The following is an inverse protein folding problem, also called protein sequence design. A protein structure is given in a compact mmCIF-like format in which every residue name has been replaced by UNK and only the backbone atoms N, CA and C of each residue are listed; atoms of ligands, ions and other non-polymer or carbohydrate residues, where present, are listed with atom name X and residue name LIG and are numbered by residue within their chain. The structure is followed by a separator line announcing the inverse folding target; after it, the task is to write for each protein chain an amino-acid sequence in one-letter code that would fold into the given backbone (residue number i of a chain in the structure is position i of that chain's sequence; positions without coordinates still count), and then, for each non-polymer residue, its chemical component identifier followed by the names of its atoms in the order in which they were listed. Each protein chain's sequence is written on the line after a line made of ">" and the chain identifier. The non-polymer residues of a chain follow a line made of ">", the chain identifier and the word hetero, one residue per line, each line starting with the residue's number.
data_IF_873196597319
#
_entry.id   IF_873196597319
#
_cell.length_a   1.000
_cell.length_b   1.000
_cell.length_c   1.000
_cell.angle_alpha   90.00
_cell.angle_beta   90.00
_cell.angle_gamma   90.00
#
_symmetry.space_group_name_H-M   'P 1'
#
loop_
_entity.id
_entity.type
_entity.pdbx_description
1 polymer ?
#
# COMPACT_ATOMS: atom_id res chain seq x y z
N UNK A 1 50.91 23.96 34.82
CA UNK A 1 49.41 23.60 35.09
C UNK A 1 48.77 23.78 34.35
N UNK A 2 48.44 22.84 33.25
CA UNK A 2 47.27 22.80 31.92
C UNK A 2 45.77 22.81 32.35
N UNK A 3 45.54 23.58 31.63
CA UNK A 3 44.06 24.36 31.91
C UNK A 3 43.10 23.43 30.92
N UNK A 4 42.24 22.33 31.55
CA UNK A 4 41.32 21.49 30.68
C UNK A 4 40.35 22.00 30.48
N UNK A 5 40.33 23.06 29.22
CA UNK A 5 39.15 23.26 28.60
C UNK A 5 37.74 22.53 28.17
N UNK A 6 36.83 22.09 29.50
CA UNK A 6 35.61 21.21 29.19
C UNK A 6 34.82 21.99 28.13
N UNK A 7 34.83 22.06 26.57
CA UNK A 7 33.66 22.54 25.83
C UNK A 7 32.35 21.36 26.25
N UNK A 8 31.50 22.62 26.82
CA UNK A 8 30.16 21.67 27.10
C UNK A 8 29.45 22.02 26.19
N UNK A 9 29.45 21.08 25.37
CA UNK A 9 28.08 21.32 23.99
C UNK A 9 26.50 21.29 24.84
N UNK A 10 25.98 22.65 23.80
CA UNK A 10 24.53 22.89 24.35
C UNK A 10 24.50 20.97 23.89
N UNK A 11 23.28 20.47 25.21
CA UNK A 11 22.94 19.48 24.38
C UNK A 11 21.64 19.65 23.47
N UNK A 12 21.19 19.38 22.37
CA UNK A 12 20.23 19.26 21.44
C UNK A 12 19.29 18.68 22.34
N UNK A 13 18.38 19.98 22.85
CA UNK A 13 17.24 19.77 23.88
C UNK A 13 16.63 18.98 22.56
N UNK A 14 15.94 17.38 23.40
CA UNK A 14 15.46 16.81 22.21
C UNK A 14 13.40 17.57 22.28
N UNK A 15 13.36 17.71 21.08
CA UNK A 15 12.51 18.44 21.12
C UNK A 15 11.19 17.16 21.15
N UNK A 16 10.37 17.73 21.96
CA UNK A 16 9.01 16.95 22.51
C UNK A 16 8.27 17.50 21.39
N UNK A 17 7.79 17.25 20.62
CA UNK A 17 6.73 17.39 20.02
C UNK A 17 5.51 17.36 20.79
N UNK A 18 4.35 17.98 20.52
CA UNK A 18 3.38 17.96 21.77
C UNK A 18 2.34 17.22 21.05
N UNK A 19 2.45 16.17 20.63
CA UNK A 19 1.53 15.33 19.79
C UNK A 19 0.47 15.18 20.75
N UNK A 20 -0.96 15.93 19.91
CA UNK A 20 -2.04 15.56 19.83
C UNK A 20 -2.73 14.12 20.33
N UNK A 21 -3.27 14.08 21.74
CA UNK A 21 -3.59 12.47 21.66
C UNK A 21 -4.68 11.54 20.40
N UNK A 22 -3.41 11.02 19.69
CA UNK A 22 -4.39 10.23 18.68
C UNK A 22 -5.95 9.42 19.57
N UNK A 23 -6.69 9.43 18.74
CA UNK A 23 -7.80 8.49 19.39
C UNK A 23 -7.43 6.85 19.86
N UNK A 24 -7.88 6.73 21.05
CA UNK A 24 -7.30 5.05 21.96
C UNK A 24 -7.24 4.20 21.12
N UNK A 25 -8.33 4.29 19.95
CA UNK A 25 -8.93 3.06 19.16
C UNK A 25 -7.94 3.16 17.86
N UNK A 26 -7.16 4.22 17.77
CA UNK A 26 -6.41 4.54 16.49
C UNK A 26 -4.70 3.67 15.81
N UNK A 27 -4.46 2.96 15.45
CA UNK A 27 -3.55 2.62 14.91
C UNK A 27 -2.46 3.64 14.30
N UNK A 28 -1.32 3.73 14.57
CA UNK A 28 0.06 5.08 14.42
C UNK A 28 0.88 4.80 14.25
N UNK A 29 1.59 5.08 13.06
CA UNK A 29 3.45 4.31 13.06
C UNK A 29 3.42 5.75 12.34
N UNK A 30 5.12 6.71 13.21
CA UNK A 30 5.17 8.22 12.48
C UNK A 30 6.48 8.36 12.61
N UNK A 31 7.18 7.55 11.80
CA UNK A 31 8.72 7.18 11.21
C UNK A 31 9.21 8.27 10.44
N UNK A 32 10.64 8.56 11.04
CA UNK A 32 11.54 9.35 10.46
C UNK A 32 12.68 8.56 9.78
N UNK A 33 12.47 8.84 8.37
CA UNK A 33 13.46 8.28 7.48
C UNK A 33 14.65 8.63 7.23
N UNK A 34 15.09 9.58 7.89
CA UNK A 34 16.41 10.64 8.10
C UNK A 34 17.35 9.91 8.90
N UNK A 35 16.88 9.81 9.69
CA UNK A 35 17.30 9.06 11.74
C UNK A 35 17.01 7.89 11.84
N UNK A 36 16.74 7.47 10.70
CA UNK A 36 15.76 5.62 11.08
C UNK A 36 15.11 5.42 12.78
N UNK A 37 14.05 5.94 12.73
CA UNK A 37 13.47 6.13 14.47
C UNK A 37 12.17 6.54 14.36
N UNK A 38 10.94 5.53 14.61
CA UNK A 38 9.90 5.97 15.11
C UNK A 38 9.87 6.86 16.25
N UNK A 39 8.86 8.05 15.91
CA UNK A 39 8.62 9.06 16.52
C UNK A 39 7.77 9.44 17.35
N UNK A 40 6.28 8.22 17.17
CA UNK A 40 5.26 8.09 17.58
C UNK A 40 4.43 6.65 17.38
N UNK A 41 4.64 6.29 18.10
CA UNK A 41 4.09 4.99 18.13
C UNK A 41 2.55 4.46 18.98
N UNK A 42 1.13 4.01 18.31
CA UNK A 42 0.62 3.55 19.32
C UNK A 42 -0.45 2.60 18.75
N UNK A 43 -0.79 1.58 19.07
CA UNK A 43 -1.20 0.09 18.33
C UNK A 43 -0.60 -0.10 17.10
N UNK A 44 0.37 0.16 17.08
CA UNK A 44 1.50 0.17 15.64
C UNK A 44 1.70 -1.46 15.00
N UNK A 45 1.27 -2.30 16.08
CA UNK A 45 1.70 -3.69 15.53
C UNK A 45 0.05 -4.11 15.44
N UNK A 46 -0.72 -3.74 15.85
CA UNK A 46 -2.28 -3.94 16.15
C UNK A 46 -2.75 -4.20 14.51
N UNK A 47 -3.13 -5.51 14.08
CA UNK A 47 -3.83 -5.97 12.80
C UNK A 47 -4.90 -5.51 12.70
N UNK A 48 -5.35 -4.55 11.29
CA UNK A 48 -6.49 -3.80 11.82
C UNK A 48 -7.21 -4.53 9.38
N UNK A 49 -8.16 -3.87 9.50
CA UNK A 49 -8.72 -4.02 8.12
C UNK A 49 -7.97 -2.61 7.58
N UNK A 50 -7.68 -2.83 6.43
CA UNK A 50 -6.59 -1.76 5.63
C UNK A 50 -6.95 -1.33 4.59
N UNK A 51 -8.57 -1.62 4.07
CA UNK A 51 -9.25 -1.46 2.75
C UNK A 51 -8.39 -0.77 1.62
N UNK A 52 -8.55 0.22 1.05
CA UNK A 52 -7.50 0.62 0.28
C UNK A 52 -6.25 1.29 0.23
N UNK A 53 -5.84 0.99 1.25
CA UNK A 53 -4.21 0.71 1.73
C UNK A 53 -3.64 -0.51 1.35
N UNK A 54 -4.25 -1.91 1.02
CA UNK A 54 -4.09 -2.79 0.05
C UNK A 54 -3.58 -2.30 -1.72
N UNK A 55 -3.58 -1.14 -1.99
CA UNK A 55 -3.36 -0.77 -3.34
C UNK A 55 -1.67 -0.40 -3.35
N UNK A 56 -1.01 -0.19 -2.14
CA UNK A 56 0.17 0.48 -1.76
C UNK A 56 0.64 -0.91 -2.40
N UNK A 57 0.78 -2.24 -1.98
CA UNK A 57 1.29 -3.58 -2.30
C UNK A 57 1.56 -3.82 -3.98
N UNK A 58 -0.08 -3.46 -4.49
CA UNK A 58 -0.57 -3.87 -5.88
C UNK A 58 0.61 -2.59 -6.96
N UNK A 59 0.63 -1.41 -6.10
CA UNK A 59 1.06 -0.31 -6.83
C UNK A 59 3.15 -1.08 -7.00
N UNK A 60 2.96 -1.35 -6.03
CA UNK A 60 4.49 -1.98 -5.44
C UNK A 60 4.84 -2.60 -6.39
N UNK A 61 4.28 -4.00 -6.56
CA UNK A 61 4.32 -5.23 -7.32
C UNK A 61 4.24 -4.60 -8.63
N UNK A 62 3.62 -3.56 -9.12
CA UNK A 62 3.68 -3.15 -10.58
C UNK A 62 4.50 -2.68 -10.74
N UNK A 63 5.06 -1.38 -10.13
CA UNK A 63 6.10 -0.83 -10.79
C UNK A 63 7.77 -1.77 -10.66
N UNK A 64 7.83 -2.52 -9.85
CA UNK A 64 8.70 -3.66 -9.71
C UNK A 64 8.71 -5.25 -10.88
N UNK A 65 7.21 -4.87 -11.54
CA UNK A 65 7.72 -5.97 -12.85
C UNK A 65 8.18 -5.53 -13.88
N UNK A 66 8.81 -4.48 -13.86
CA UNK A 66 9.66 -3.77 -14.82
C UNK A 66 9.21 -3.56 -16.60
N UNK A 67 7.70 -3.91 -16.41
CA UNK A 67 7.05 -3.59 -17.16
C UNK A 67 6.64 -2.16 -17.95
N UNK A 68 6.76 -1.80 -19.35
CA UNK A 68 6.76 -0.21 -19.82
C UNK A 68 5.97 0.13 -19.52
N UNK A 69 5.55 1.28 -18.43
CA UNK A 69 4.69 1.83 -17.98
C UNK A 69 4.01 2.79 -19.35
N UNK A 70 4.59 3.33 -20.38
CA UNK A 70 3.75 4.00 -21.26
C UNK A 70 3.73 3.27 -22.06
N UNK A 71 3.59 1.97 -22.31
CA UNK A 71 2.53 0.85 -23.63
C UNK A 71 1.24 0.56 -22.81
N UNK A 72 0.65 0.05 -23.96
CA UNK A 72 -0.72 -0.07 -24.16
C UNK A 72 -0.79 -1.27 -23.53
N UNK A 73 -2.19 -1.33 -23.36
CA UNK A 73 -2.98 -2.67 -22.55
C UNK A 73 -4.28 -2.97 -23.31
N UNK A 74 -4.80 -3.67 -23.53
CA UNK A 74 -6.20 -3.72 -23.64
C UNK A 74 -6.86 -4.53 -22.79
N UNK A 75 -7.68 -4.36 -21.55
CA UNK A 75 -8.67 -4.80 -20.60
C UNK A 75 -9.40 -6.12 -21.30
N UNK A 76 -8.91 -7.24 -20.62
CA UNK A 76 -9.05 -8.63 -20.99
C UNK A 76 -10.49 -8.76 -20.68
N UNK A 77 -11.35 -9.66 -21.81
CA UNK A 77 -12.50 -10.21 -21.04
C UNK A 77 -12.80 -10.88 -20.08
N UNK A 78 -11.84 -11.76 -19.45
CA UNK A 78 -11.21 -12.48 -18.49
C UNK A 78 -12.54 -11.21 -17.06
N UNK A 79 -12.02 -10.33 -16.97
CA UNK A 79 -12.22 -9.57 -15.60
C UNK A 79 -13.81 -9.01 -15.97
N UNK A 80 -14.58 -9.35 -16.83
CA UNK A 80 -16.24 -9.35 -16.48
C UNK A 80 -16.73 -9.46 -15.25
N UNK A 81 -16.36 -10.65 -14.40
CA UNK A 81 -16.65 -10.98 -13.44
C UNK A 81 -16.52 -10.10 -12.02
N UNK A 82 -15.35 -9.73 -12.39
CA UNK A 82 -14.52 -9.33 -11.47
C UNK A 82 -15.34 -7.96 -11.30
N UNK A 83 -15.40 -6.78 -12.50
CA UNK A 83 -15.98 -5.52 -12.41
C UNK A 83 -17.27 -5.66 -12.09
N UNK A 84 -17.76 -6.84 -12.03
CA UNK A 84 -19.29 -6.61 -11.84
C UNK A 84 -19.31 -7.08 -10.15
N UNK A 85 -18.56 -7.46 -9.76
CA UNK A 85 -18.13 -7.86 -8.52
C UNK A 85 -18.17 -6.83 -7.72
N UNK A 86 -17.07 -6.38 -8.40
CA UNK A 86 -16.64 -4.48 -7.99
C UNK A 86 -17.53 -3.59 -7.88
N UNK A 87 -18.42 -3.38 -8.81
CA UNK A 87 -19.39 -2.50 -8.88
C UNK A 87 -20.86 -2.87 -7.91
N UNK A 88 -20.99 -4.28 -7.90
CA UNK A 88 -22.17 -5.03 -7.15
C UNK A 88 -21.95 -4.53 -5.34
N UNK A 89 -20.44 -4.37 -5.12
CA UNK A 89 -19.81 -3.72 -3.82
C UNK A 89 -19.88 -2.10 -3.67
N UNK A 90 -20.21 -1.51 -4.77
CA UNK A 90 -20.26 0.02 -4.72
C UNK A 90 -18.31 0.16 -4.72
N UNK A 91 -17.76 -0.24 -4.96
CA UNK A 91 -16.37 0.08 -5.13
C UNK A 91 -16.06 1.21 -6.15
N UNK A 92 -15.15 1.99 -5.49
CA UNK A 92 -14.65 3.18 -6.16
C UNK A 92 -13.77 2.60 -7.79
N UNK A 93 -14.37 3.17 -8.55
CA UNK A 93 -13.45 2.41 -10.29
C UNK A 93 -13.15 4.12 -10.83
N UNK A 94 -12.53 4.05 -12.00
CA UNK A 94 -12.41 5.08 -12.72
C UNK A 94 -13.62 4.48 -14.53
N UNK A 95 -13.97 3.83 -14.44
CA UNK A 95 -14.97 3.25 -14.78
C UNK A 95 -14.68 3.08 -16.59
N UNK A 96 -13.02 1.71 -16.00
CA UNK A 96 -12.93 1.09 -17.00
C UNK A 96 -13.72 -0.28 -18.01
N UNK A 97 -13.73 0.14 -19.26
CA UNK A 97 -14.58 -0.71 -20.42
C UNK A 97 -13.49 -1.82 -20.72
N UNK A 98 -14.13 -3.55 -20.89
CA UNK A 98 -13.62 -4.39 -20.99
C UNK A 98 -13.69 -4.15 -22.60
N UNK A 99 -11.99 -4.78 -23.43
CA UNK A 99 -11.62 -4.18 -24.71
C UNK A 99 -11.50 -2.86 -24.77
N UNK A 100 -11.19 -1.84 -23.58
CA UNK A 100 -10.68 -0.85 -23.60
C UNK A 100 -9.17 -1.00 -23.79
N UNK A 101 -8.60 -0.15 -24.65
CA UNK A 101 -6.95 0.16 -24.52
C UNK A 101 -6.71 1.13 -23.68
N UNK A 102 -5.75 1.50 -22.74
CA UNK A 102 -5.10 2.04 -22.18
C UNK A 102 -3.90 1.82 -21.50
N UNK A 103 -2.87 2.75 -21.47
CA UNK A 103 -1.60 3.15 -20.89
C UNK A 103 -1.67 2.50 -19.71
N UNK A 104 -0.30 1.73 -19.17
CA UNK A 104 -0.15 1.42 -17.93
C UNK A 104 0.13 2.30 -16.99
N UNK A 105 0.43 3.57 -17.23
CA UNK A 105 0.42 4.63 -16.19
C UNK A 105 -0.82 5.18 -15.79
N UNK A 106 -1.45 5.50 -17.13
CA UNK A 106 -2.98 5.85 -16.70
C UNK A 106 -3.99 5.10 -15.37
N UNK A 107 -3.17 3.65 -15.79
CA UNK A 107 -3.84 2.84 -14.74
C UNK A 107 -3.25 2.86 -13.40
N UNK A 108 -1.93 3.22 -13.07
CA UNK A 108 -1.34 3.15 -11.96
C UNK A 108 -1.69 5.02 -11.23
N UNK A 109 -1.91 5.78 -12.10
CA UNK A 109 -2.58 7.06 -11.59
C UNK A 109 -4.10 6.71 -10.84
N UNK A 110 -4.82 5.96 -11.91
CA UNK A 110 -6.37 5.18 -11.63
C UNK A 110 -6.35 4.25 -10.27
N UNK A 111 -5.15 4.01 -9.91
CA UNK A 111 -5.12 3.20 -8.46
C UNK A 111 -5.11 4.26 -7.66
N UNK A 112 -3.98 5.05 -7.60
CA UNK A 112 -3.27 5.72 -6.29
C UNK A 112 -4.54 7.11 -6.18
N UNK A 113 -4.69 7.94 -7.09
CA UNK A 113 -5.66 8.58 -6.96
C UNK A 113 -7.00 8.59 -7.26
N UNK A 114 -7.55 7.56 -7.66
CA UNK A 114 -8.79 7.59 -7.53
C UNK A 114 -9.30 6.52 -6.73
N UNK A 115 -8.14 5.34 -6.20
CA UNK A 115 -8.68 4.70 -5.21
C UNK A 115 -8.92 3.51 -6.15
N UNK A 116 -9.18 3.14 -7.70
CA UNK A 116 -10.18 2.47 -8.23
C UNK A 116 -9.44 1.14 -8.20
N UNK A 117 -10.49 0.38 -8.05
CA UNK A 117 -10.78 -1.31 -7.62
C UNK A 117 -11.00 -2.26 -9.11
N UNK A 118 -11.40 -1.40 -10.10
CA UNK A 118 -11.37 -1.54 -11.70
C UNK A 118 -9.65 -1.50 -12.28
N UNK A 119 -9.02 -0.65 -11.95
CA UNK A 119 -7.56 -0.35 -12.25
C UNK A 119 -6.92 -1.30 -11.22
N UNK A 120 -6.95 -1.80 -10.01
CA UNK A 120 -6.03 -2.33 -9.75
C UNK A 120 -6.29 -4.31 -9.91
N UNK A 121 -7.29 -4.63 -10.53
CA UNK A 121 -7.68 -5.96 -10.93
C UNK A 121 -7.07 -5.65 -12.12
N UNK A 122 -7.20 -4.46 -12.99
CA UNK A 122 -6.65 -4.79 -14.73
C UNK A 122 -4.78 -4.79 -14.22
N UNK A 123 -4.97 -3.93 -13.18
CA UNK A 123 -2.54 -4.01 -12.62
C UNK A 123 -2.10 -5.92 -12.41
N UNK A 124 -3.61 -6.12 -11.44
CA UNK A 124 -2.91 -7.28 -10.91
C UNK A 124 -3.43 -8.78 -12.23
N UNK A 125 -3.66 -8.15 -13.18
CA UNK A 125 -4.31 -9.51 -14.43
C UNK A 125 -2.57 -9.13 -15.34
N UNK A 126 -2.18 -7.79 -16.06
CA UNK A 126 -1.30 -7.75 -16.71
C UNK A 126 -0.19 -8.21 -16.21
N UNK A 127 0.12 -8.28 -14.62
CA UNK A 127 1.39 -8.97 -14.44
C UNK A 127 1.31 -10.10 -13.75
N UNK A 128 -0.01 -10.49 -13.66
CA UNK A 128 0.18 -12.59 -13.51
C UNK A 128 -0.66 -13.19 -14.65
N UNK A 129 -0.09 -12.28 -16.36
CA UNK A 129 -0.50 -13.35 -16.88
C UNK A 129 -2.53 -13.09 -16.95
N UNK A 130 -3.17 -12.66 -16.00
CA UNK A 130 -4.52 -13.15 -15.91
C UNK A 130 -4.88 -14.04 -14.88
N UNK A 131 -4.04 -14.30 -13.87
CA UNK A 131 -4.08 -15.17 -13.02
C UNK A 131 -4.31 -14.15 -11.34
N UNK A 132 -5.36 -13.59 -10.89
CA UNK A 132 -5.37 -12.61 -9.64
C UNK A 132 -5.24 -13.19 -8.32
N UNK A 133 -5.38 -14.77 -8.40
CA UNK A 133 -4.91 -15.71 -7.44
C UNK A 133 -3.10 -15.57 -7.38
N UNK A 134 -2.55 -15.56 -8.41
CA UNK A 134 -1.05 -15.84 -8.49
C UNK A 134 -0.39 -14.12 -7.87
N UNK A 135 -1.12 -13.14 -8.56
CA UNK A 135 -0.61 -11.78 -8.20
C UNK A 135 -1.01 -11.58 -6.39
N UNK A 136 -2.15 -12.24 -5.75
CA UNK A 136 -1.96 -11.97 -4.36
C UNK A 136 -1.66 -12.83 -3.54
N UNK A 137 -1.07 -13.85 -4.16
CA UNK A 137 0.05 -14.85 -3.56
C UNK A 137 1.55 -14.50 -3.23
N UNK A 138 1.70 -13.56 -4.45
CA UNK A 138 2.86 -12.49 -4.74
C UNK A 138 2.72 -11.58 -3.62
N UNK A 139 1.60 -10.51 -3.67
CA UNK A 139 1.66 -9.89 -2.46
C UNK A 139 1.94 -10.31 -0.94
N UNK A 140 1.56 -11.69 -0.88
CA UNK A 140 2.06 -12.19 0.34
C UNK A 140 3.11 -12.64 0.85
N UNK A 141 3.84 -12.94 -0.26
CA UNK A 141 5.38 -13.42 -0.58
C UNK A 141 6.29 -12.23 -0.15
N UNK A 142 5.96 -11.01 -1.14
CA UNK A 142 6.01 -9.63 -1.31
C UNK A 142 6.09 -9.19 0.79
N UNK A 143 5.31 -8.60 1.13
CA UNK A 143 5.15 -8.81 2.61
C UNK A 143 5.91 -8.84 2.89
N UNK A 144 6.10 -10.76 3.45
CA UNK A 144 7.42 -11.32 3.80
C UNK A 144 8.44 -10.67 3.64
N UNK A 145 9.32 -10.74 2.29
CA UNK A 145 10.56 -10.42 2.16
C UNK A 145 10.39 -8.96 2.44
N UNK A 146 9.65 -8.09 2.79
CA UNK A 146 9.75 -6.45 3.83
C UNK A 146 9.61 -6.94 5.39
N UNK A 147 9.39 -7.97 5.24
CA UNK A 147 9.57 -8.39 7.01
C UNK A 147 8.36 -7.76 7.68
N UNK A 148 7.26 -7.54 6.56
CA UNK A 148 5.45 -7.27 7.47
C UNK A 148 5.31 -8.90 8.56
N UNK A 149 5.11 -8.67 9.55
CA UNK A 149 4.58 -10.08 10.31
C UNK A 149 2.97 -10.00 10.79
N UNK A 150 2.33 -8.97 10.49
CA UNK A 150 0.80 -8.69 11.00
C UNK A 150 0.49 -8.44 9.94
N UNK A 151 0.63 -8.70 8.01
CA UNK A 151 0.22 -8.41 7.10
C UNK A 151 -0.58 -9.53 6.22
N UNK A 152 -1.58 -9.77 5.47
CA UNK A 152 -2.47 -10.37 4.63
C UNK A 152 -3.21 -9.83 3.78
N UNK A 153 -2.88 -10.34 2.59
CA UNK A 153 -3.59 -9.93 1.49
C UNK A 153 -4.81 -11.14 1.07
N UNK A 154 -5.86 -10.72 0.54
CA UNK A 154 -6.81 -11.70 0.32
C UNK A 154 -7.58 -11.47 -1.12
N UNK A 155 -7.42 -10.02 -1.84
CA UNK A 155 -7.58 -9.21 -2.89
C UNK A 155 -6.18 -8.60 -3.60
N UNK A 156 -6.60 -7.76 -4.65
CA UNK A 156 -5.56 -6.74 -5.01
C UNK A 156 -6.22 -5.38 -4.68
N UNK A 157 -6.95 -5.01 -4.32
CA UNK A 157 -8.01 -3.82 -4.10
C UNK A 157 -8.37 -3.21 -2.87
N UNK A 158 -8.25 -4.34 -1.88
CA UNK A 158 -9.07 -4.17 -0.58
C UNK A 158 -10.58 -3.63 -0.40
N UNK A 159 -11.29 -4.32 -1.21
CA UNK A 159 -12.80 -4.06 -0.93
C UNK A 159 -12.60 -5.25 0.14
N UNK A 160 -13.55 -5.14 1.13
CA UNK A 160 -13.90 -5.89 2.66
C UNK A 160 -13.41 -7.48 2.60
N UNK A 161 -12.85 -7.88 2.89
CA UNK A 161 -12.67 -9.07 3.18
C UNK A 161 -11.84 -9.18 5.02
N UNK A 162 -12.35 -10.52 5.43
CA UNK A 162 -12.10 -10.69 7.09
C UNK A 162 -10.70 -10.98 7.10
N UNK A 163 -9.66 -11.45 5.68
CA UNK A 163 -8.47 -11.95 5.72
C UNK A 163 -7.34 -10.73 5.50
N UNK A 164 -8.18 -9.40 4.85
CA UNK A 164 -7.21 -8.42 4.41
C UNK A 164 -7.11 -7.05 5.14
N UNK A 165 -5.41 -7.85 5.89
CA UNK A 165 -5.29 -7.37 7.01
C UNK A 165 -3.77 -6.56 6.80
N UNK A 166 -3.64 -5.93 7.99
CA UNK A 166 -2.60 -4.96 7.54
C UNK A 166 -2.42 -4.68 9.23
N UNK A 167 -1.01 -4.56 9.56
CA UNK A 167 -0.73 -3.44 11.05
C UNK A 167 -0.08 -1.90 10.22
N UNK A 168 -0.17 -0.60 11.04
CA UNK A 168 0.27 0.73 10.89
C UNK A 168 1.92 0.74 10.60
N UNK A 169 2.58 -0.35 11.57
CA UNK A 169 4.11 -0.42 11.22
C UNK A 169 4.47 -1.53 10.12
N UNK A 170 3.81 -2.30 9.77
CA UNK A 170 4.00 -2.82 8.35
C UNK A 170 3.52 -2.16 7.08
N UNK A 171 3.17 -0.95 7.12
CA UNK A 171 2.30 -0.38 6.22
C UNK A 171 3.28 0.88 5.71
#
# INVERSE_FOLDING_TARGET
>A
AALALTLVLPGLAAYEMPIQTVNEGESVYLFNADIDKPILEQNADQQRYIASLTKMMTALLFLESGKDMNAEITIPASLTQEFKDIQNANGSTINLRIGETVRRIDLLYGLLVASANDAASVIASDVSDGDLTAFVARMNQRAKELGCTSTSFTCVHGLYDYGNVSSAHDL
#
